data_IF_170286163114
#
_entry.id   IF_170286163114
#
_cell.length_a   1.000
_cell.length_b   1.000
_cell.length_c   1.000
_cell.angle_alpha   90.00
_cell.angle_beta   90.00
_cell.angle_gamma   90.00
#
_symmetry.space_group_name_H-M   'P 1'
#
loop_
_entity.id
_entity.type
_entity.pdbx_description
1 polymer ?
#
# COMPACT_ATOMS: atom_id res chain seq x y z
N UNK A 1 16.38 -11.33 6.85
CA UNK A 1 17.74 -11.40 5.56
C UNK A 1 18.82 -10.80 5.35
N UNK A 2 18.97 -9.25 5.68
CA UNK A 2 19.49 -8.39 4.97
C UNK A 2 20.96 -8.44 6.48
N UNK A 3 20.61 -8.48 7.61
CA UNK A 3 21.45 -8.77 8.46
C UNK A 3 22.31 -10.12 8.98
N UNK A 4 21.55 -11.17 8.31
CA UNK A 4 21.74 -12.35 8.80
C UNK A 4 21.47 -12.98 10.23
N UNK A 5 21.11 -11.91 11.01
CA UNK A 5 20.86 -12.12 12.90
C UNK A 5 19.64 -12.60 13.01
N UNK A 6 19.30 -13.68 14.01
CA UNK A 6 18.31 -14.14 13.83
C UNK A 6 17.36 -13.58 15.39
N UNK A 7 18.37 -12.56 15.63
CA UNK A 7 17.40 -11.88 16.93
C UNK A 7 16.22 -10.98 16.31
N UNK A 8 16.52 -10.43 14.92
CA UNK A 8 15.53 -9.35 14.51
C UNK A 8 14.04 -10.40 13.86
N UNK A 9 14.50 -11.74 13.45
CA UNK A 9 12.95 -12.37 13.71
C UNK A 9 12.92 -12.99 14.95
N UNK A 10 13.44 -13.51 15.68
CA UNK A 10 12.81 -13.71 17.33
C UNK A 10 11.95 -12.55 17.51
N UNK A 11 12.26 -11.16 17.17
CA UNK A 11 11.50 -10.43 17.93
C UNK A 11 10.19 -10.12 17.09
N UNK A 12 10.21 -9.78 15.88
CA UNK A 12 8.98 -10.72 15.43
C UNK A 12 8.40 -11.88 15.06
N UNK A 13 8.85 -12.44 15.84
CA UNK A 13 7.68 -14.20 16.58
C UNK A 13 7.50 -13.09 17.84
N UNK A 14 8.11 -12.69 18.92
CA UNK A 14 7.57 -11.79 19.96
C UNK A 14 6.37 -11.45 19.95
N UNK A 15 6.45 -10.06 19.08
CA UNK A 15 5.69 -9.42 18.29
C UNK A 15 4.15 -10.06 18.02
N UNK A 16 4.46 -11.22 17.14
CA UNK A 16 3.48 -11.73 16.88
C UNK A 16 2.37 -12.63 17.84
N UNK A 17 3.43 -13.66 18.97
CA UNK A 17 2.66 -14.17 20.13
C UNK A 17 2.01 -12.74 20.70
N UNK A 18 1.95 -11.55 20.61
CA UNK A 18 1.23 -10.39 21.26
C UNK A 18 -0.09 -9.90 20.43
N UNK A 19 0.09 -10.15 19.11
CA UNK A 19 -0.83 -9.86 18.85
C UNK A 19 -1.98 -10.71 18.35
N UNK A 20 -1.51 -12.16 18.00
CA UNK A 20 -2.63 -13.41 17.77
C UNK A 20 -3.46 -13.43 19.06
N UNK A 21 -3.67 -12.90 19.97
CA UNK A 21 -4.51 -13.05 21.01
C UNK A 21 -5.77 -11.69 21.40
N UNK A 22 -4.91 -10.89 20.51
CA UNK A 22 -5.64 -9.42 20.48
C UNK A 22 -6.53 -9.68 19.12
N UNK A 23 -6.83 -10.26 17.85
CA UNK A 23 -6.42 -10.16 16.25
C UNK A 23 -8.22 -9.79 16.86
N UNK A 24 -9.09 -10.76 17.65
CA UNK A 24 -10.78 -10.38 17.89
C UNK A 24 -10.98 -9.51 18.24
N UNK A 25 -10.04 -8.16 18.67
CA UNK A 25 -10.53 -7.07 19.51
C UNK A 25 -10.26 -5.85 18.51
N UNK A 26 -9.32 -5.91 17.16
CA UNK A 26 -9.06 -5.30 16.36
C UNK A 26 -10.24 -4.64 15.26
N UNK A 27 -10.78 -3.34 15.63
CA UNK A 27 -12.23 -3.06 14.91
C UNK A 27 -11.57 -2.73 13.40
N UNK A 28 -10.79 -1.83 13.14
CA UNK A 28 -10.00 -1.13 11.94
C UNK A 28 -9.63 -2.63 10.79
N UNK A 29 -10.21 -2.79 9.56
CA UNK A 29 -9.47 -3.42 8.51
C UNK A 29 -8.31 -3.21 7.52
N UNK A 30 -7.68 -1.54 8.01
CA UNK A 30 -6.98 -1.05 6.84
C UNK A 30 -5.62 -2.09 6.90
N UNK A 31 -4.73 -1.28 6.44
CA UNK A 31 -3.57 -1.95 6.10
C UNK A 31 -2.31 -1.36 7.46
N UNK A 32 -2.63 -0.32 7.63
CA UNK A 32 -1.64 -0.15 8.58
C UNK A 32 -2.09 0.03 10.29
N UNK A 33 -3.34 -0.01 10.38
CA UNK A 33 -3.72 0.13 11.52
C UNK A 33 -4.87 -0.75 11.80
N UNK A 34 -4.90 -1.37 10.96
CA UNK A 34 -6.06 -2.89 11.07
C UNK A 34 -5.71 -4.15 10.45
N UNK A 35 -6.59 -5.23 10.50
CA UNK A 35 -6.24 -6.36 9.83
C UNK A 35 -6.16 -6.75 8.75
N UNK A 36 -5.75 -6.01 7.79
CA UNK A 36 -5.30 -6.47 6.55
C UNK A 36 -3.68 -6.30 7.25
N UNK A 37 -3.68 -5.46 7.73
CA UNK A 37 -1.36 -5.43 7.82
C UNK A 37 -1.10 -6.43 8.90
N UNK A 38 -2.15 -7.04 9.48
CA UNK A 38 -2.08 -8.30 10.63
C UNK A 38 -2.24 -9.53 9.59
N UNK A 39 -2.95 -9.97 8.14
CA UNK A 39 -3.00 -10.89 7.53
C UNK A 39 -1.26 -10.72 7.04
N UNK A 40 -0.99 -9.62 6.56
CA UNK A 40 -0.04 -9.09 5.83
C UNK A 40 1.68 -10.02 6.60
N UNK A 41 1.42 -9.71 7.73
CA UNK A 41 2.92 -9.60 8.90
C UNK A 41 2.43 -11.17 9.16
N UNK A 42 1.26 -11.85 9.27
CA UNK A 42 1.36 -12.96 9.85
C UNK A 42 1.62 -13.93 8.34
N UNK A 43 1.40 -14.24 7.39
CA UNK A 43 1.87 -14.33 6.35
C UNK A 43 3.25 -14.63 6.21
N UNK A 44 3.79 -13.73 6.24
CA UNK A 44 5.60 -13.56 6.17
C UNK A 44 6.09 -14.20 7.11
N UNK A 45 5.66 -14.35 8.59
CA UNK A 45 6.19 -15.08 9.97
C UNK A 45 5.31 -16.62 9.00
N UNK A 46 4.36 -17.36 8.39
CA UNK A 46 4.17 -18.43 8.15
C UNK A 46 4.79 -18.73 7.02
N UNK A 47 5.26 -17.88 6.25
CA UNK A 47 6.41 -18.40 4.92
C UNK A 47 8.19 -18.56 5.62
N UNK A 48 8.29 -18.04 6.31
CA UNK A 48 9.72 -18.03 7.17
C UNK A 48 9.74 -19.25 8.26
N UNK A 49 8.43 -19.56 8.78
CA UNK A 49 8.90 -20.68 10.20
C UNK A 49 7.83 -22.25 9.47
N UNK A 50 6.81 -21.66 8.67
CA UNK A 50 5.61 -22.72 8.25
C UNK A 50 5.11 -23.15 9.40
N UNK A 51 5.30 -22.15 10.74
CA UNK A 51 3.95 -22.30 11.75
C UNK A 51 2.74 -21.92 11.34
N UNK A 52 1.97 -23.11 11.68
CA UNK A 52 0.54 -23.05 11.07
C UNK A 52 -0.39 -22.21 12.49
N UNK A 53 0.34 -21.48 13.07
CA UNK A 53 -0.32 -20.15 14.28
C UNK A 53 -0.49 -19.47 13.49
N UNK A 54 0.56 -19.00 12.53
CA UNK A 54 0.71 -17.30 11.88
C UNK A 54 -0.42 -17.94 10.87
N UNK A 55 -0.78 -18.97 10.26
CA UNK A 55 -1.85 -19.13 9.02
C UNK A 55 -3.20 -18.85 9.69
N UNK A 56 -3.27 -19.39 10.42
CA UNK A 56 -5.00 -19.46 11.55
C UNK A 56 -4.91 -18.14 11.89
N UNK A 57 -4.16 -17.13 12.29
CA UNK A 57 -4.09 -15.75 12.55
C UNK A 57 -4.32 -14.86 11.02
N UNK A 58 -3.61 -15.48 10.58
CA UNK A 58 -4.18 -14.46 9.27
C UNK A 58 -5.57 -14.79 8.15
N UNK A 59 -6.27 -16.21 8.58
CA UNK A 59 -7.20 -16.59 8.23
C UNK A 59 -8.53 -15.90 8.72
N UNK A 60 -8.25 -16.13 10.45
CA UNK A 60 -9.12 -15.67 10.93
C UNK A 60 -9.29 -14.09 10.85
N UNK A 61 -8.56 -13.26 10.41
CA UNK A 61 -8.18 -11.65 10.32
C UNK A 61 -8.50 -11.74 8.99
N UNK A 62 -8.74 -12.47 8.02
CA UNK A 62 -9.49 -12.81 6.48
C UNK A 62 -10.77 -12.97 6.88
N UNK A 63 -11.55 -13.64 7.77
CA UNK A 63 -12.84 -13.68 7.88
C UNK A 63 -13.62 -13.12 8.73
N UNK A 64 -12.92 -12.10 9.75
CA UNK A 64 -13.25 -10.81 10.03
C UNK A 64 -13.20 -9.48 9.08
N UNK A 65 -12.47 -9.38 8.36
CA UNK A 65 -12.47 -8.66 7.07
C UNK A 65 -13.88 -8.82 6.31
N UNK A 66 -14.14 -10.16 6.00
CA UNK A 66 -15.05 -10.68 5.39
C UNK A 66 -16.50 -9.91 6.07
N UNK A 67 -16.54 -10.56 7.38
CA UNK A 67 -17.69 -10.10 8.15
C UNK A 67 -18.16 -9.01 8.37
N UNK A 68 -17.13 -7.72 8.31
CA UNK A 68 -17.47 -6.24 8.33
C UNK A 68 -17.36 -5.70 6.97
N UNK A 69 -17.30 -6.70 5.73
CA UNK A 69 -17.56 -5.95 4.39
C UNK A 69 -18.84 -5.20 4.22
N UNK A 70 -18.72 -3.94 3.86
CA UNK A 70 -19.86 -3.13 3.43
C UNK A 70 -20.40 -3.31 1.98
N UNK A 71 -21.57 -4.02 1.42
CA UNK A 71 -21.85 -4.37 0.25
C UNK A 71 -22.42 -3.31 -0.29
N UNK A 72 -22.20 -2.67 -1.84
CA UNK A 72 -22.75 -2.07 -2.06
C UNK A 72 -23.09 -1.73 -3.75
N UNK A 73 -23.76 -1.09 -4.55
CA UNK A 73 -24.05 -1.13 -5.80
C UNK A 73 -23.05 -1.15 -6.32
N UNK A 74 -22.02 -0.46 -6.25
CA UNK A 74 -20.80 -0.30 -6.95
C UNK A 74 -19.63 -1.27 -6.57
N UNK A 75 -19.73 -2.17 -5.50
CA UNK A 75 -19.18 -3.40 -5.24
C UNK A 75 -18.74 -3.07 -3.62
N UNK A 76 -17.24 -3.80 -3.06
CA UNK A 76 -17.64 -3.97 -1.65
C UNK A 76 -16.72 -2.98 -1.21
N UNK A 77 -16.80 -2.54 0.36
CA UNK A 77 -15.63 -1.65 0.93
C UNK A 77 -15.79 -1.60 2.47
N UNK A 78 -15.03 -1.13 2.88
CA UNK A 78 -15.08 -1.07 4.77
C UNK A 78 -15.04 0.89 4.89
N UNK A 79 -15.93 1.35 5.45
CA UNK A 79 -16.01 2.67 6.27
C UNK A 79 -14.98 2.51 7.18
N UNK A 80 -13.66 4.09 7.15
CA UNK A 80 -12.56 4.00 8.27
C UNK A 80 -12.83 5.67 8.87
N UNK A 81 -12.27 5.66 10.47
CA UNK A 81 -12.55 7.12 10.25
C UNK A 81 -14.13 7.80 10.41
N UNK A 82 -15.11 6.91 10.53
CA UNK A 82 -16.28 7.57 10.58
C UNK A 82 -16.74 8.44 8.69
N UNK A 83 -15.61 7.99 8.39
CA UNK A 83 -16.17 8.22 6.35
C UNK A 83 -17.31 8.06 6.16
N UNK A 84 -18.29 8.42 5.09
CA UNK A 84 -19.42 7.91 4.87
C UNK A 84 -19.57 6.87 3.41
N UNK A 85 -18.06 6.63 2.85
CA UNK A 85 -17.77 5.97 1.88
C UNK A 85 -16.47 5.69 2.62
N UNK A 86 -16.19 4.17 1.77
CA UNK A 86 -14.99 3.55 2.00
C UNK A 86 -14.17 4.25 1.21
N UNK A 87 -12.94 4.77 1.79
CA UNK A 87 -11.51 4.95 1.30
C UNK A 87 -11.10 4.39 0.17
N UNK A 88 -10.19 4.60 -1.05
CA UNK A 88 -9.61 4.10 -2.22
C UNK A 88 -7.99 3.77 -1.68
N UNK A 89 -7.32 4.71 -0.61
CA UNK A 89 -6.09 4.17 -0.66
C UNK A 89 -5.18 3.33 -0.08
N UNK A 90 -3.78 3.11 -0.19
CA UNK A 90 -3.64 1.53 0.33
C UNK A 90 -3.72 2.01 2.18
N UNK A 91 -3.83 3.02 2.69
CA UNK A 91 -3.45 3.14 3.90
C UNK A 91 -4.27 2.66 4.87
N UNK A 92 -5.61 3.33 4.38
CA UNK A 92 -6.49 3.15 4.99
C UNK A 92 -8.25 2.87 4.26
N UNK A 93 -7.83 2.40 3.41
CA UNK A 93 -8.35 2.14 2.32
C UNK A 93 -8.66 0.95 1.26
N UNK A 94 -9.46 0.62 0.74
CA UNK A 94 -9.84 -0.27 0.28
C UNK A 94 -8.31 -0.98 -0.42
N UNK A 95 -7.47 -0.56 -1.47
CA UNK A 95 -6.42 -0.74 -2.35
C UNK A 95 -5.41 -1.63 -1.33
N UNK A 96 -5.35 -1.10 0.17
CA UNK A 96 -4.75 -2.04 0.82
C UNK A 96 -5.39 -3.30 1.78
N UNK A 97 -6.47 -3.81 1.91
CA UNK A 97 -7.25 -4.87 2.04
C UNK A 97 -7.21 -5.55 1.38
N UNK A 98 -7.62 -5.37 -0.32
CA UNK A 98 -7.36 -5.89 -1.52
C UNK A 98 -6.21 -6.47 -1.61
N UNK A 99 -5.31 -5.87 -1.14
CA UNK A 99 -3.79 -6.62 -1.37
C UNK A 99 -3.63 -7.71 -0.54
N UNK A 100 -3.95 -7.19 0.33
CA UNK A 100 -3.99 -8.68 1.83
C UNK A 100 -5.04 -9.82 1.50
N UNK A 101 -6.09 -9.53 0.88
CA UNK A 101 -6.83 -10.85 1.08
C UNK A 101 -6.19 -11.29 -0.60
N UNK A 102 -6.23 -10.50 -1.85
CA UNK A 102 -5.13 -11.23 -3.05
C UNK A 102 -3.79 -12.33 -2.24
N UNK A 103 -3.53 -11.80 -1.33
CA UNK A 103 -2.05 -12.47 -0.59
C UNK A 103 -2.83 -13.58 0.20
N UNK A 104 -3.79 -13.53 0.96
CA UNK A 104 -4.28 -14.53 1.97
C UNK A 104 -5.13 -15.60 1.16
N UNK A 105 -5.59 -15.08 -0.25
CA UNK A 105 -6.14 -16.07 -1.18
C UNK A 105 -5.04 -16.99 -2.15
N UNK A 106 -4.45 -16.20 -2.10
CA UNK A 106 -2.85 -16.80 -2.83
C UNK A 106 -2.00 -18.59 -2.22
N UNK A 107 -2.07 -18.08 -0.75
CA UNK A 107 -1.61 -19.15 0.08
C UNK A 107 -3.22 -19.65 0.36
N UNK A 108 -4.08 -19.84 0.77
CA UNK A 108 -5.32 -20.27 1.46
C UNK A 108 -5.90 -21.46 0.17
N UNK A 109 -6.13 -20.58 -0.88
CA UNK A 109 -7.22 -20.90 -2.31
C UNK A 109 -8.70 -20.80 -1.87
N UNK A 110 -9.11 -20.18 -0.59
CA UNK A 110 -10.27 -20.06 -0.08
C UNK A 110 -10.73 -18.97 -1.05
N UNK A 111 -12.38 -19.43 -1.75
CA UNK A 111 -13.11 -18.56 -2.60
C UNK A 111 -13.45 -17.44 -2.07
N UNK A 112 -14.15 -17.38 -1.00
CA UNK A 112 -15.07 -16.29 -0.07
C UNK A 112 -13.45 -14.92 -0.17
N UNK A 113 -12.46 -14.93 0.20
CA UNK A 113 -11.65 -13.93 -0.41
C UNK A 113 -11.19 -13.48 -1.56
N UNK A 114 -11.42 -14.37 -2.53
CA UNK A 114 -11.24 -13.80 -4.05
C UNK A 114 -12.65 -13.44 -4.48
N UNK A 115 -13.73 -13.82 -3.99
CA UNK A 115 -15.07 -12.86 -4.15
C UNK A 115 -15.48 -11.60 -3.67
N UNK A 116 -14.71 -11.38 -2.45
CA UNK A 116 -14.74 -10.04 -2.19
C UNK A 116 -13.56 -9.15 -2.36
N UNK A 117 -12.22 -10.02 -3.16
CA UNK A 117 -11.43 -8.98 -3.71
C UNK A 117 -11.78 -8.35 -4.99
N UNK A 118 -12.76 -9.35 -6.09
CA UNK A 118 -13.36 -8.66 -7.16
C UNK A 118 -14.47 -7.64 -6.85
N UNK A 119 -15.33 -7.95 -5.88
CA UNK A 119 -16.21 -6.68 -5.65
C UNK A 119 -15.31 -5.21 -4.87
N UNK A 120 -14.46 -5.42 -3.90
CA UNK A 120 -13.34 -4.61 -3.81
C UNK A 120 -12.81 -3.69 -4.99
N UNK A 121 -12.40 -4.44 -5.82
CA UNK A 121 -11.33 -3.92 -7.19
C UNK A 121 -12.58 -3.34 -7.81
N UNK A 122 -14.05 -4.01 -8.54
CA UNK A 122 -15.21 -3.15 -9.01
C UNK A 122 -15.38 -1.65 -8.09
N UNK A 123 -15.55 -1.71 -7.03
CA UNK A 123 -15.71 -0.62 -6.16
C UNK A 123 -14.69 0.73 -6.29
N UNK A 124 -13.38 0.34 -6.37
CA UNK A 124 -12.02 1.51 -6.71
C UNK A 124 -12.46 1.58 -7.94
N UNK A 125 -12.28 0.66 -9.17
CA UNK A 125 -12.54 1.25 -10.50
C UNK A 125 -14.02 1.53 -10.76
N UNK A 126 -15.04 1.58 -10.16
CA UNK A 126 -16.10 2.65 -10.27
C UNK A 126 -15.93 3.82 -9.94
N UNK A 127 -15.30 4.49 -8.93
CA UNK A 127 -14.53 5.55 -8.66
C UNK A 127 -12.93 5.95 -9.55
N UNK A 128 -12.79 5.67 -10.29
CA UNK A 128 -11.93 6.29 -11.24
C UNK A 128 -12.41 7.54 -11.90
N UNK A 129 -11.97 8.35 -12.09
CA UNK A 129 -12.22 9.74 -12.84
C UNK A 129 -11.44 9.82 -14.18
N UNK A 130 -12.03 9.85 -15.20
CA UNK A 130 -11.35 9.78 -16.48
C UNK A 130 -10.47 11.23 -17.31
N UNK A 131 -10.92 12.56 -16.24
CA UNK A 131 -10.70 13.84 -16.26
C UNK A 131 -9.68 13.79 -15.69
N UNK A 132 -9.55 13.64 -14.41
CA UNK A 132 -8.36 14.19 -13.45
C UNK A 132 -7.70 12.44 -13.64
N UNK A 133 -8.03 11.69 -14.02
CA UNK A 133 -6.93 10.34 -14.32
C UNK A 133 -6.53 9.88 -12.97
N UNK A 134 -7.36 9.61 -12.06
CA UNK A 134 -7.12 9.40 -10.90
C UNK A 134 -8.56 8.95 -10.06
N UNK A 135 -8.06 8.27 -8.95
CA UNK A 135 -8.94 7.88 -8.30
C UNK A 135 -9.36 8.87 -6.87
N UNK A 136 -10.77 8.79 -6.82
CA UNK A 136 -11.32 10.23 -6.06
C UNK A 136 -10.77 10.09 -4.71
N UNK A 137 -10.66 11.11 -4.25
CA UNK A 137 -9.97 11.05 -2.81
C UNK A 137 -11.73 11.29 -1.99
N UNK A 138 -11.64 10.32 -0.99
CA UNK A 138 -13.39 10.42 -0.36
C UNK A 138 -13.23 11.10 1.29
N UNK A 139 -11.87 11.37 1.46
CA UNK A 139 -11.20 12.82 2.48
C UNK A 139 -11.59 13.86 2.10
N UNK A 140 -11.94 14.40 0.78
CA UNK A 140 -12.73 15.68 0.63
C UNK A 140 -13.73 15.25 0.48
N UNK A 141 -15.04 16.29 1.28
CA UNK A 141 -16.11 16.09 1.48
C UNK A 141 -17.01 16.99 0.48
N UNK A 142 -16.66 18.11 -0.38
CA UNK A 142 -17.05 18.90 -0.89
C UNK A 142 -16.68 17.70 -2.43
N UNK A 143 -18.07 17.40 -2.91
CA UNK A 143 -17.35 16.93 -4.63
C UNK A 143 -17.19 17.79 -5.33
N UNK A 144 -17.17 18.92 -5.46
CA UNK A 144 -16.40 19.76 -6.58
C UNK A 144 -15.01 20.01 -5.92
N UNK A 145 -14.88 19.87 -5.14
CA UNK A 145 -13.40 20.61 -4.45
C UNK A 145 -12.94 18.69 -5.09
N UNK A 146 -13.38 17.63 -4.31
CA UNK A 146 -12.54 16.27 -4.79
C UNK A 146 -12.48 16.05 -6.18
N UNK A 147 -13.28 16.71 -7.20
CA UNK A 147 -12.91 16.24 -8.66
C UNK A 147 -11.88 17.00 -9.18
N UNK A 148 -11.41 17.74 -8.31
CA UNK A 148 -10.05 19.21 -8.78
C UNK A 148 -8.77 18.16 -7.71
N UNK A 149 -9.12 17.74 -7.15
CA UNK A 149 -8.18 17.18 -5.90
C UNK A 149 -7.30 16.09 -6.56
N UNK A 150 -6.09 16.00 -7.08
CA UNK A 150 -5.22 15.08 -7.42
C UNK A 150 -4.12 14.33 -6.95
N UNK A 151 -4.80 13.81 -5.85
CA UNK A 151 -3.84 12.86 -4.82
C UNK A 151 -2.80 11.84 -5.79
N UNK A 152 -1.24 12.05 -5.46
CA UNK A 152 -0.53 11.03 -6.08
C UNK A 152 0.44 10.39 -5.19
N UNK A 153 0.03 9.77 -4.53
CA UNK A 153 0.93 9.46 -2.82
C UNK A 153 0.53 7.95 -2.67
N UNK A 154 1.70 7.35 -1.98
CA UNK A 154 1.34 6.07 -1.69
C UNK A 154 0.09 5.46 -0.47
N UNK A 155 0.00 6.88 0.12
CA UNK A 155 -0.80 6.79 0.98
C UNK A 155 -2.30 6.69 0.54
N UNK A 156 -2.80 7.84 -0.43
CA UNK A 156 -4.28 7.60 -1.48
C UNK A 156 -3.75 8.06 -3.10
N UNK A 157 -4.78 7.97 -3.84
CA UNK A 157 -4.68 8.04 -4.73
C UNK A 157 -3.47 7.42 -5.68
N UNK A 158 -3.02 7.31 -6.95
CA UNK A 158 -2.20 6.66 -7.97
C UNK A 158 -1.24 6.06 -7.14
N UNK A 159 -0.43 6.33 -6.30
CA UNK A 159 0.75 5.99 -5.58
C UNK A 159 -0.02 4.82 -4.94
N UNK A 160 -0.69 4.61 -4.25
CA UNK A 160 -1.48 3.62 -3.62
C UNK A 160 -1.86 2.52 -3.84
N UNK A 161 -2.32 3.00 -5.25
CA UNK A 161 -3.33 1.97 -6.29
C UNK A 161 -2.09 1.14 -7.14
N UNK A 162 -1.55 1.92 -7.27
CA UNK A 162 0.05 1.10 -7.83
C UNK A 162 0.14 0.11 -7.37
N UNK A 163 0.90 0.36 -6.00
CA UNK A 163 1.27 -0.21 -4.59
C UNK A 163 0.96 -1.45 -4.30
N UNK A 164 -0.24 -1.52 -4.29
CA UNK A 164 -1.52 -2.34 -4.09
C UNK A 164 -1.70 -3.27 -5.59
N UNK A 165 -1.92 -2.73 -6.61
CA UNK A 165 -1.85 -3.33 -7.85
C UNK A 165 -0.48 -4.26 -8.32
N UNK A 166 0.95 -3.88 -7.79
CA UNK A 166 2.26 -4.44 -7.88
C UNK A 166 2.22 -5.34 -6.67
N UNK A 167 1.48 -5.56 -5.82
CA UNK A 167 1.54 -6.19 -4.59
C UNK A 167 0.39 -7.60 -4.97
N UNK A 168 -0.26 -7.35 -6.00
CA UNK A 168 -1.48 -8.41 -6.28
C UNK A 168 -0.96 -9.23 -7.38
N UNK A 169 -0.05 -8.69 -8.44
CA UNK A 169 0.08 -8.50 -10.07
C UNK A 169 0.01 -10.19 -10.14
N UNK A 170 0.73 -10.77 -9.30
CA UNK A 170 0.90 -12.39 -9.46
C UNK A 170 0.21 -13.04 -8.50
N UNK A 171 -0.91 -12.89 -7.85
CA UNK A 171 -1.91 -13.42 -6.48
C UNK A 171 -3.12 -13.35 -7.24
N UNK A 172 -3.85 -12.56 -8.53
CA UNK A 172 -5.41 -13.12 -8.93
C UNK A 172 -4.92 -14.22 -9.87
N UNK A 173 -6.41 -14.58 -10.42
CA UNK A 173 -6.38 -15.69 -11.51
C UNK A 173 -6.93 -14.50 -13.16
N UNK A 174 -7.08 -15.27 -13.85
CA UNK A 174 -6.98 -14.99 -14.90
C UNK A 174 -8.02 -13.71 -15.35
N UNK A 175 -9.52 -13.86 -14.29
CA UNK A 175 -10.23 -12.83 -14.85
C UNK A 175 -10.20 -11.11 -14.25
N UNK A 176 -9.21 -11.43 -13.43
CA UNK A 176 -8.47 -9.82 -12.56
C UNK A 176 -7.17 -10.09 -13.01
N UNK A 177 -6.50 -10.48 -14.07
CA UNK A 177 -5.50 -10.13 -14.86
C UNK A 177 -5.04 -8.60 -15.34
N UNK A 178 -6.03 -8.53 -16.27
CA UNK A 178 -7.02 -7.32 -17.20
C UNK A 178 -6.82 -6.13 -16.35
N UNK A 179 -7.73 -6.02 -15.40
CA UNK A 179 -8.24 -4.96 -14.59
C UNK A 179 -7.13 -4.46 -13.50
N UNK A 180 -6.51 -5.53 -13.28
CA UNK A 180 -5.30 -5.36 -12.54
C UNK A 180 -3.93 -4.14 -13.09
N UNK A 181 -3.52 -5.10 -14.30
CA UNK A 181 -2.93 -4.57 -14.99
C UNK A 181 -2.87 -3.20 -16.25
N UNK A 182 -4.32 -2.98 -16.30
CA UNK A 182 -4.48 -1.75 -16.83
C UNK A 182 -4.56 -0.82 -15.43
N UNK A 183 -4.68 -0.87 -14.41
CA UNK A 183 -4.52 -0.05 -13.04
C UNK A 183 -3.74 0.00 -12.87
N UNK A 184 -2.52 -1.20 -12.88
CA UNK A 184 -0.78 -0.75 -12.72
C UNK A 184 -0.56 0.46 -13.93
N UNK A 185 -1.20 0.40 -15.06
CA UNK A 185 -0.43 1.62 -16.24
C UNK A 185 -1.01 2.94 -15.81
N UNK A 186 -2.38 2.80 -15.36
CA UNK A 186 -3.36 4.10 -15.08
C UNK A 186 -2.34 4.94 -14.10
N UNK A 187 -2.13 4.00 -12.82
CA UNK A 187 -1.37 4.45 -11.51
C UNK A 187 -0.28 5.02 -11.63
N UNK A 188 0.78 4.37 -12.92
CA UNK A 188 1.72 4.65 -13.28
C UNK A 188 2.18 5.69 -14.55
N UNK A 189 1.13 6.23 -15.20
CA UNK A 189 0.67 7.15 -16.08
C UNK A 189 0.62 8.56 -15.24
N UNK A 190 -0.51 8.08 -14.10
CA UNK A 190 -0.43 9.74 -13.71
C UNK A 190 0.55 10.44 -12.67
N UNK A 191 1.54 9.14 -11.82
CA UNK A 191 2.70 9.04 -11.25
C UNK A 191 3.62 9.76 -11.99
N UNK A 192 4.27 9.06 -13.34
CA UNK A 192 5.30 9.99 -14.50
C UNK A 192 4.52 11.27 -14.72
N UNK A 193 3.45 12.12 -14.62
CA UNK A 193 3.31 13.32 -14.77
C UNK A 193 2.98 14.28 -12.82
N UNK A 194 3.17 13.41 -12.20
CA UNK A 194 3.13 14.06 -10.67
C UNK A 194 3.85 13.00 -10.02
N UNK A 195 5.06 12.73 -9.91
CA UNK A 195 5.97 12.56 -9.58
C UNK A 195 6.38 13.27 -8.25
N UNK A 196 6.99 14.19 -8.86
CA UNK A 196 7.81 15.38 -7.86
C UNK A 196 6.69 15.65 -6.73
N UNK A 197 7.10 16.01 -5.88
CA UNK A 197 6.12 16.87 -4.75
C UNK A 197 6.61 17.75 -4.13
N UNK A 198 6.62 18.47 -3.01
CA UNK A 198 6.49 19.63 -2.11
C UNK A 198 7.76 18.54 -0.92
N UNK A 199 7.00 17.64 -0.67
CA UNK A 199 8.03 16.74 0.44
C UNK A 199 8.64 15.44 -0.14
N UNK A 200 9.68 15.34 0.56
CA UNK A 200 10.31 13.90 0.16
C UNK A 200 10.06 12.53 1.04
N UNK A 201 9.15 12.67 1.54
CA UNK A 201 9.03 11.15 2.59
C UNK A 201 8.30 9.75 1.68
N UNK A 202 7.88 8.74 2.15
CA UNK A 202 7.93 7.82 1.39
C UNK A 202 6.22 7.55 1.53
N UNK A 203 5.54 8.43 2.06
CA UNK A 203 4.23 8.28 1.96
C UNK A 203 3.39 9.28 1.34
N UNK A 204 3.62 10.43 1.16
CA UNK A 204 2.98 10.99 0.39
C UNK A 204 4.38 12.44 -0.38
N UNK A 205 5.62 12.15 0.01
CA UNK A 205 6.38 12.76 -0.83
C UNK A 205 7.39 12.24 -2.47
N UNK A 206 8.57 12.71 -2.85
CA UNK A 206 9.03 12.72 -4.42
C UNK A 206 9.40 10.60 -4.15
N UNK A 207 10.38 11.12 -3.02
CA UNK A 207 11.03 9.36 -2.80
C UNK A 207 10.00 8.24 -2.51
N UNK A 208 8.95 7.94 -1.88
CA UNK A 208 7.84 7.23 -2.70
C UNK A 208 7.78 6.83 -3.65
N UNK A 209 6.94 7.97 -4.51
CA UNK A 209 6.70 7.57 -5.68
C UNK A 209 7.44 7.64 -6.77
N UNK A 210 8.93 7.88 -6.65
CA UNK A 210 9.93 7.32 -7.35
C UNK A 210 10.23 5.75 -7.19
N UNK A 211 10.25 5.49 -6.04
CA UNK A 211 10.48 4.39 -5.57
C UNK A 211 9.34 3.09 -5.99
N UNK A 212 7.87 3.79 -6.53
CA UNK A 212 6.88 3.38 -6.77
C UNK A 212 6.95 3.22 -8.31
N UNK A 213 7.68 4.29 -8.80
CA UNK A 213 7.73 4.08 -10.15
C UNK A 213 9.08 3.01 -10.74
N UNK A 214 10.27 3.11 -9.93
CA UNK A 214 11.11 2.35 -10.26
C UNK A 214 10.99 0.80 -10.32
N UNK A 215 9.67 0.31 -9.33
CA UNK A 215 9.61 -0.90 -9.56
C UNK A 215 8.41 -1.11 -10.57
N UNK A 216 7.77 -0.36 -11.29
CA UNK A 216 6.67 -0.48 -12.46
C UNK A 216 8.21 -0.11 -13.73
N UNK A 217 8.58 0.51 -13.68
CA UNK A 217 9.22 0.99 -14.87
C UNK A 217 10.80 0.47 -14.91
N UNK A 218 11.86 0.16 -13.60
CA UNK A 218 12.76 -0.05 -13.29
C UNK A 218 13.30 1.03 -13.67
N UNK A 219 14.76 0.90 -13.95
CA UNK A 219 15.73 2.54 -14.24
C UNK A 219 15.60 2.62 -15.22
N UNK A 220 14.38 3.26 -15.14
CA UNK A 220 14.02 4.01 -16.97
C UNK A 220 14.84 5.22 -17.03
N UNK A 221 15.03 6.04 -17.91
CA UNK A 221 15.37 7.52 -18.09
C UNK A 221 14.71 8.28 -17.23
N UNK A 222 13.38 8.04 -17.57
CA UNK A 222 12.82 8.83 -16.51
C UNK A 222 12.79 8.70 -15.10
N UNK A 223 13.27 7.71 -14.43
CA UNK A 223 13.41 7.59 -13.11
C UNK A 223 14.71 7.72 -12.55
N UNK A 224 15.66 7.58 -13.57
CA UNK A 224 16.78 8.59 -13.27
C UNK A 224 16.71 9.89 -13.28
N UNK A 225 15.98 10.75 -13.94
CA UNK A 225 16.16 11.90 -14.23
C UNK A 225 15.33 12.01 -12.81
N UNK A 226 14.32 11.78 -12.13
CA UNK A 226 13.53 11.92 -10.94
C UNK A 226 14.57 11.73 -9.55
N UNK A 227 15.69 10.83 -9.76
CA UNK A 227 16.75 10.76 -8.69
C UNK A 227 17.49 11.61 -8.77
N UNK A 228 17.97 12.26 -10.15
CA UNK A 228 18.91 12.78 -10.50
C UNK A 228 18.24 14.50 -9.78
N UNK A 229 17.01 14.90 -9.62
CA UNK A 229 16.40 16.12 -9.45
C UNK A 229 16.56 15.67 -7.80
N UNK A 230 16.01 14.67 -7.03
CA UNK A 230 15.99 14.51 -5.90
C UNK A 230 17.34 14.83 -5.13
N UNK A 231 18.41 13.97 -5.95
CA UNK A 231 19.46 14.24 -5.07
C UNK A 231 20.24 15.65 -5.07
N UNK A 232 19.52 16.60 -5.98
CA UNK A 232 20.12 17.74 -6.06
C UNK A 232 19.25 18.71 -5.01
N UNK A 233 18.06 18.17 -4.80
CA UNK A 233 17.39 18.97 -3.93
C UNK A 233 17.97 18.54 -2.56
N UNK A 234 18.33 17.52 -2.29
CA UNK A 234 18.84 17.08 -0.90
C UNK A 234 20.16 17.82 -0.72
N UNK A 235 20.92 18.01 -1.93
CA UNK A 235 22.75 18.59 -1.64
C UNK A 235 22.53 20.39 -1.28
N UNK A 236 21.44 20.42 -1.74
CA UNK A 236 21.47 22.40 -1.70
C UNK A 236 21.17 22.49 -0.20
N UNK A 237 20.27 21.77 0.39
CA UNK A 237 20.23 21.80 2.20
C UNK A 237 19.65 20.65 2.74
N UNK A 238 20.21 20.55 3.99
CA UNK A 238 19.43 19.48 4.57
C UNK A 238 17.90 19.60 5.36
N UNK A 239 17.72 21.14 5.22
CA UNK A 239 16.24 21.86 5.68
C UNK A 239 15.42 21.55 4.05
N UNK A 240 15.81 20.60 3.34
CA UNK A 240 14.61 20.21 1.97
C UNK A 240 13.64 19.58 2.47
N UNK A 241 13.47 18.79 3.67
CA UNK A 241 11.81 18.67 4.32
C UNK A 241 11.04 19.77 4.57
N UNK A 242 9.60 19.30 4.47
CA UNK A 242 8.81 20.17 5.39
C UNK A 242 8.74 19.92 6.54
N UNK A 243 8.87 21.39 7.57
CA UNK A 243 8.79 20.93 9.06
C UNK A 243 8.00 19.62 9.59
N UNK A 244 6.75 19.53 9.09
CA UNK A 244 6.05 18.41 9.45
C UNK A 244 6.85 16.79 9.31
N UNK A 245 7.96 17.21 8.17
CA UNK A 245 8.53 16.26 7.86
C UNK A 245 9.51 15.74 8.84
N UNK A 246 10.26 16.86 10.11
CA UNK A 246 11.17 16.68 11.18
C UNK A 246 11.67 15.75 11.63
N UNK A 247 10.94 14.70 11.80
CA UNK A 247 11.07 13.25 12.79
C UNK A 247 11.73 12.62 12.15
N UNK A 248 12.11 11.39 13.04
CA UNK A 248 12.15 9.87 12.30
C UNK A 248 12.16 8.69 12.23
N UNK A 249 10.74 9.58 11.90
CA UNK A 249 9.76 8.07 10.82
C UNK A 249 10.04 7.96 9.72
N UNK A 250 9.75 6.58 9.36
CA UNK A 250 10.05 6.00 8.42
C UNK A 250 9.22 6.46 7.24
N UNK A 251 7.85 6.55 7.19
CA UNK A 251 7.25 6.95 6.04
C UNK A 251 7.05 8.75 6.06
N UNK A 252 7.06 9.22 7.18
CA UNK A 252 6.72 10.69 6.85
C UNK A 252 7.88 11.77 7.51
N UNK A 253 8.88 10.87 7.62
CA UNK A 253 10.29 11.88 8.18
C UNK A 253 11.70 11.65 7.60
N UNK A 254 12.31 11.53 7.86
CA UNK A 254 13.78 11.08 7.70
C UNK A 254 14.35 10.20 7.72
N UNK A 255 14.33 9.31 8.21
CA UNK A 255 14.49 7.95 7.91
C UNK A 255 13.94 7.06 6.51
N UNK A 256 12.80 7.87 6.41
CA UNK A 256 12.01 7.10 5.09
C UNK A 256 13.34 8.20 3.84
N UNK A 257 13.50 9.10 3.87
CA UNK A 257 14.45 9.72 3.00
C UNK A 257 15.82 8.59 2.83
N UNK A 258 16.31 8.22 4.14
CA UNK A 258 17.19 7.53 4.06
C UNK A 258 17.18 5.80 3.59
N UNK A 259 16.12 5.74 3.77
CA UNK A 259 15.44 4.52 2.98
C UNK A 259 15.48 4.61 1.38
N UNK A 260 14.99 5.56 1.45
CA UNK A 260 14.88 5.71 -0.42
C UNK A 260 16.52 5.48 -0.96
N UNK A 261 17.67 6.42 -0.34
CA UNK A 261 18.90 6.11 -0.82
C UNK A 261 19.54 5.10 -0.73
N UNK A 262 19.41 4.18 0.51
CA UNK A 262 19.67 2.77 0.75
C UNK A 262 19.51 2.22 -0.56
N UNK A 263 17.63 1.93 -0.67
CA UNK A 263 17.33 1.64 -1.93
C UNK A 263 17.39 1.76 -2.92
N UNK A 264 18.31 2.89 -3.73
CA UNK A 264 18.26 3.19 -4.95
C UNK A 264 20.13 2.69 -4.98
N UNK A 265 20.53 2.81 -3.44
CA UNK A 265 22.06 2.53 -4.03
C UNK A 265 22.20 1.18 -3.76
N UNK A 266 21.32 0.20 -3.59
CA UNK A 266 21.38 -1.04 -3.30
C UNK A 266 19.96 -1.71 -3.73
N UNK A 267 19.44 -2.18 -4.37
CA UNK A 267 17.94 -2.72 -5.10
C UNK A 267 18.25 -3.40 -4.05
N UNK A 268 18.69 -4.71 -3.40
CA UNK A 268 18.51 -6.03 -3.05
C UNK A 268 17.55 -5.48 -0.94
N UNK A 269 17.59 -4.30 -0.74
CA UNK A 269 16.87 -3.91 0.31
C UNK A 269 15.48 -4.23 -0.08
N UNK A 270 14.91 -4.64 0.72
CA UNK A 270 13.51 -5.03 0.34
C UNK A 270 12.64 -4.05 0.62
N UNK A 271 11.50 -4.30 -0.56
CA UNK A 271 10.68 -3.28 -0.64
C UNK A 271 9.77 -2.72 0.25
N UNK A 272 9.38 -1.69 1.30
CA UNK A 272 8.64 -1.36 2.51
C UNK A 272 7.40 -0.90 2.05
N UNK A 273 7.38 -0.05 0.38
CA UNK A 273 6.03 0.38 -0.32
C UNK A 273 5.19 -0.45 -0.65
N UNK A 274 5.67 -1.59 -1.04
CA UNK A 274 5.28 -2.87 -1.48
C UNK A 274 5.10 -4.44 -0.80
N UNK A 275 5.92 -3.93 0.42
CA UNK A 275 5.91 -4.79 1.38
C UNK A 275 6.54 -6.33 0.64
N UNK A 276 7.79 -6.53 0.18
CA UNK A 276 8.35 -7.41 -0.59
C UNK A 276 9.80 -7.50 -0.18
#
# INVERSE_FOLDING_TARGET
RITGQDIYLSYAFRHADLVIPAVRQVEACDLLDGLAGVIWGMLMLYEVSGDGKYLEAAKLSGDLICGKACHMEEGAGWRTFGEERPLLGISHGNAGIAAALARLYDVTKETCYYELLRETLAYENHFYDEEIRNWLDFRVRDEEIRRQTDTAAWCHGAGGILASRLMMRNRVEEDLKEPVERDIERAAQKLLCRCLREGMCLCHGSCGNVLLLSEYAGDSQTVREYDAYICREMLKDYTFLPQEEHHPGIMNGYMGVAYYMLKRYDSSFPDILILE
#
